data_IF_258839246564
#
_entry.id   IF_258839246564
#
_cell.length_a   1.000
_cell.length_b   1.000
_cell.length_c   1.000
_cell.angle_alpha   90.00
_cell.angle_beta   90.00
_cell.angle_gamma   90.00
#
_symmetry.space_group_name_H-M   'P 1'
#
loop_
_entity.id
_entity.type
_entity.pdbx_description
1 polymer ?
#
# COMPACT_ATOMS: atom_id res chain seq x y z
N UNK A 1 -53.23 2.43 2.76
CA UNK A 1 -53.82 2.55 1.37
C UNK A 1 -52.27 2.83 0.87
N UNK A 2 -51.99 2.20 -0.32
CA UNK A 2 -50.90 2.33 -1.01
C UNK A 2 -50.91 3.99 -1.75
N UNK A 3 -49.71 4.22 -1.76
CA UNK A 3 -49.68 5.92 -2.14
C UNK A 3 -48.61 6.32 -3.83
N UNK A 4 -48.44 5.07 -3.83
CA UNK A 4 -47.22 4.74 -4.79
C UNK A 4 -47.82 4.55 -6.38
N UNK A 5 -46.75 5.12 -7.33
CA UNK A 5 -46.91 4.95 -8.77
C UNK A 5 -46.76 3.26 -8.85
N UNK A 6 -47.58 2.40 -9.64
CA UNK A 6 -46.80 0.93 -9.79
C UNK A 6 -48.04 0.26 -9.17
N UNK A 7 -47.61 -1.37 -9.43
CA UNK A 7 -48.42 -2.12 -8.76
C UNK A 7 -48.04 -2.22 -7.24
N UNK A 8 -49.48 -2.94 -6.79
CA UNK A 8 -49.18 -2.69 -5.26
C UNK A 8 -49.20 -3.93 -4.39
N UNK A 9 -48.30 -3.90 -3.34
CA UNK A 9 -47.74 -4.50 -2.93
C UNK A 9 -48.74 -5.19 -2.25
N UNK A 10 -48.22 -7.04 -2.42
CA UNK A 10 -48.98 -8.21 -1.73
C UNK A 10 -48.32 -8.53 -0.24
N UNK A 11 -49.70 -9.21 0.07
CA UNK A 11 -49.35 -9.66 1.67
C UNK A 11 -49.92 -10.98 1.03
N UNK A 12 -48.82 -11.90 1.67
CA UNK A 12 -49.46 -13.50 1.33
C UNK A 12 -49.83 -13.86 0.02
N UNK A 13 -49.39 -13.19 -1.07
CA UNK A 13 -49.92 -13.69 -2.31
C UNK A 13 -51.01 -12.55 -2.65
N UNK A 14 -51.58 -11.71 -1.70
CA UNK A 14 -52.88 -10.96 -2.53
C UNK A 14 -52.56 -9.70 -1.75
N UNK A 15 -53.37 -8.97 -3.21
CA UNK A 15 -53.40 -7.66 -3.26
C UNK A 15 -54.02 -6.80 -1.55
N UNK A 16 -53.35 -5.69 -0.43
CA UNK A 16 -53.99 -5.55 0.59
C UNK A 16 -54.04 -3.92 0.50
N UNK A 17 -55.14 -3.00 1.10
CA UNK A 17 -54.89 -1.96 1.74
C UNK A 17 -54.63 -1.36 2.88
N UNK A 18 -55.05 -2.29 3.71
CA UNK A 18 -54.85 -2.14 4.74
C UNK A 18 -54.69 -3.75 5.99
N UNK A 19 -54.16 -4.64 6.39
CA UNK A 19 -53.96 -5.98 7.05
C UNK A 19 -53.18 -5.69 8.52
N UNK A 20 -53.43 -6.47 9.30
CA UNK A 20 -52.60 -6.81 10.89
C UNK A 20 -51.41 -7.28 10.11
N UNK A 21 -50.50 -7.09 10.68
CA UNK A 21 -49.20 -7.91 9.96
C UNK A 21 -49.36 -9.11 11.55
N UNK A 22 -49.24 -10.06 11.08
CA UNK A 22 -48.59 -11.35 11.91
C UNK A 22 -47.49 -11.77 11.98
N UNK A 23 -46.84 -12.12 12.80
CA UNK A 23 -45.45 -13.08 12.87
C UNK A 23 -45.53 -14.31 11.72
N UNK A 24 -44.93 -14.37 10.57
CA UNK A 24 -44.44 -15.04 9.52
C UNK A 24 -45.07 -14.87 8.23
N UNK A 25 -46.14 -13.54 8.36
CA UNK A 25 -46.73 -12.63 7.17
C UNK A 25 -45.57 -12.01 6.36
N UNK A 26 -45.76 -12.68 4.73
CA UNK A 26 -44.92 -11.97 3.62
C UNK A 26 -45.55 -11.05 3.23
N UNK A 27 -44.61 -9.96 2.90
CA UNK A 27 -44.48 -8.84 1.73
C UNK A 27 -44.05 -9.08 0.62
N UNK A 28 -44.59 -9.38 -0.71
CA UNK A 28 -43.80 -9.11 -1.58
C UNK A 28 -44.13 -8.18 -2.43
N UNK A 29 -43.28 -7.33 -2.63
CA UNK A 29 -43.06 -6.28 -3.64
C UNK A 29 -41.82 -6.16 -4.75
N UNK A 30 -42.26 -6.33 -6.16
CA UNK A 30 -41.54 -6.29 -7.01
C UNK A 30 -40.14 -7.84 -7.32
N UNK A 31 -40.38 -8.15 -6.58
CA UNK A 31 -39.79 -9.83 -6.55
C UNK A 31 -38.71 -9.53 -5.08
N UNK A 32 -39.15 -8.54 -4.32
CA UNK A 32 -38.38 -8.47 -3.02
C UNK A 32 -39.80 -9.06 -1.96
N UNK A 33 -39.46 -9.83 -1.18
CA UNK A 33 -40.02 -10.75 -0.27
C UNK A 33 -39.88 -10.48 0.87
N UNK A 34 -40.55 -9.54 1.97
CA UNK A 34 -40.01 -9.16 3.29
C UNK A 34 -41.10 -9.97 4.11
N UNK A 35 -40.26 -10.54 5.16
CA UNK A 35 -41.47 -11.52 6.22
C UNK A 35 -41.32 -11.04 7.27
N UNK A 36 -42.80 -10.63 8.47
CA UNK A 36 -42.97 -9.81 9.25
C UNK A 36 -42.38 -11.15 10.44
N UNK A 37 -41.69 -10.76 11.43
CA UNK A 37 -41.88 -11.59 12.67
C UNK A 37 -40.74 -12.98 13.44
N UNK A 38 -39.61 -13.00 11.82
CA UNK A 38 -38.33 -13.45 12.80
C UNK A 38 -38.00 -12.74 13.61
N UNK A 39 -38.00 -12.96 15.20
CA UNK A 39 -36.55 -12.29 15.91
C UNK A 39 -35.77 -13.72 15.81
N UNK A 40 -34.52 -13.45 16.28
CA UNK A 40 -33.60 -14.54 16.21
C UNK A 40 -32.88 -14.25 14.50
N UNK A 41 -32.05 -13.93 13.58
CA UNK A 41 -31.44 -13.91 12.68
C UNK A 41 -30.38 -15.17 12.54
N UNK A 42 -31.00 -16.48 12.59
CA UNK A 42 -29.67 -17.86 12.12
C UNK A 42 -29.73 -17.43 10.72
N UNK A 43 -28.64 -16.95 9.77
CA UNK A 43 -28.44 -17.11 8.51
C UNK A 43 -28.26 -18.48 8.30
N UNK A 44 -29.62 -19.47 7.78
CA UNK A 44 -28.91 -21.08 7.57
C UNK A 44 -29.01 -20.88 5.68
N UNK A 45 -27.61 -21.18 5.52
CA UNK A 45 -27.51 -21.36 4.05
C UNK A 45 -27.82 -22.04 3.20
N UNK A 46 -28.64 -21.78 2.37
CA UNK A 46 -29.48 -22.56 1.25
C UNK A 46 -28.63 -23.42 0.69
N UNK A 47 -28.66 -25.24 0.81
CA UNK A 47 -27.63 -26.05 0.38
C UNK A 47 -27.89 -26.05 -1.81
N UNK A 48 -27.21 -25.51 -1.88
CA UNK A 48 -26.72 -26.24 -3.25
C UNK A 48 -27.54 -25.77 -4.84
N UNK A 49 -27.04 -25.48 -5.49
CA UNK A 49 -27.27 -25.70 -7.10
C UNK A 49 -25.98 -26.31 -7.87
N UNK A 50 -25.87 -27.82 -8.36
CA UNK A 50 -24.36 -27.97 -8.37
C UNK A 50 -24.00 -27.30 -10.13
N UNK A 51 -22.71 -27.28 -9.61
CA UNK A 51 -21.91 -26.90 -10.48
C UNK A 51 -21.64 -25.50 -10.52
N UNK A 52 -20.40 -25.30 -9.89
CA UNK A 52 -19.17 -25.09 -10.10
C UNK A 52 -18.14 -25.53 -9.22
N UNK A 53 -16.99 -25.99 -9.20
CA UNK A 53 -15.81 -26.45 -8.02
C UNK A 53 -14.99 -25.19 -7.78
N UNK A 54 -16.02 -24.51 -6.49
CA UNK A 54 -14.96 -23.87 -5.96
C UNK A 54 -13.78 -24.31 -5.16
N UNK A 55 -12.66 -24.05 -5.90
CA UNK A 55 -11.81 -24.53 -5.10
C UNK A 55 -11.37 -22.58 -4.42
N UNK A 56 -11.43 -22.64 -2.70
CA UNK A 56 -10.98 -21.26 -2.24
C UNK A 56 -11.11 -20.76 -1.38
N UNK A 57 -11.06 -21.91 0.01
CA UNK A 57 -11.11 -21.01 1.46
C UNK A 57 -10.06 -20.11 1.47
N UNK A 58 -8.81 -19.75 0.83
CA UNK A 58 -8.09 -19.25 0.95
C UNK A 58 -8.13 -17.62 0.55
N UNK A 59 -9.20 -17.22 0.56
CA UNK A 59 -9.61 -16.01 0.54
C UNK A 59 -10.13 -14.83 1.46
N UNK A 60 -10.79 -15.55 2.47
CA UNK A 60 -10.64 -15.07 3.71
C UNK A 60 -9.81 -14.49 4.57
N UNK A 61 -9.04 -15.31 4.81
CA UNK A 61 -7.44 -15.10 5.42
C UNK A 61 -6.53 -13.82 5.43
N UNK A 62 -6.65 -13.75 3.66
CA UNK A 62 -5.75 -12.56 3.07
C UNK A 62 -6.91 -11.25 3.40
N UNK A 63 -7.93 -11.56 3.19
CA UNK A 63 -8.70 -9.98 3.84
C UNK A 63 -8.89 -9.61 4.99
N UNK A 64 -8.88 -10.41 5.63
CA UNK A 64 -9.01 -9.80 7.51
C UNK A 64 -7.24 -9.42 7.80
N UNK A 65 -6.07 -10.04 7.19
CA UNK A 65 -4.74 -9.96 7.20
C UNK A 65 -4.70 -8.30 6.65
N UNK A 66 -4.88 -7.71 5.68
CA UNK A 66 -5.30 -6.69 5.03
C UNK A 66 -5.76 -5.32 6.22
N UNK A 67 -7.57 -5.75 6.46
CA UNK A 67 -8.01 -5.07 7.64
C UNK A 67 -6.94 -5.04 9.11
N UNK A 68 -6.62 -5.87 9.40
CA UNK A 68 -5.77 -6.14 10.43
C UNK A 68 -4.56 -5.56 10.29
N UNK A 69 -3.82 -4.92 9.30
CA UNK A 69 -2.68 -4.35 9.09
C UNK A 69 -2.68 -3.19 8.91
N UNK A 70 -3.96 -2.75 8.46
CA UNK A 70 -4.44 -1.02 8.42
C UNK A 70 -5.07 -0.61 9.94
N UNK A 71 -6.01 -1.71 10.31
CA UNK A 71 -5.86 -1.58 12.17
C UNK A 71 -5.05 -0.66 12.63
N UNK A 72 -4.31 -2.01 12.73
CA UNK A 72 -3.20 -2.04 13.61
C UNK A 72 -2.12 -0.45 13.69
N UNK A 73 -2.00 -0.05 12.30
CA UNK A 73 -1.29 1.45 11.81
C UNK A 73 -2.24 2.65 12.17
N UNK A 74 -3.84 2.62 11.97
CA UNK A 74 -4.38 3.64 12.46
C UNK A 74 -3.99 3.57 13.81
N UNK A 75 -3.78 2.78 14.74
CA UNK A 75 -4.09 2.49 16.81
C UNK A 75 -2.80 2.97 16.77
N UNK A 76 -1.66 2.70 16.27
CA UNK A 76 -0.31 3.37 16.25
C UNK A 76 -0.61 4.91 15.98
N UNK A 77 -0.78 5.64 14.99
CA UNK A 77 -1.47 6.41 14.38
C UNK A 77 -2.00 7.61 16.24
N UNK A 78 -2.93 7.02 16.25
CA UNK A 78 -3.99 7.78 17.21
C UNK A 78 -3.18 7.59 18.19
N UNK A 79 -2.46 6.57 18.61
CA UNK A 79 -1.92 6.61 19.73
C UNK A 79 -2.58 5.65 20.95
N UNK A 80 -3.73 4.58 20.69
CA UNK A 80 -4.40 4.23 21.00
C UNK A 80 -4.13 2.60 21.54
N UNK A 81 -2.61 2.39 21.19
CA UNK A 81 -2.49 0.87 21.63
C UNK A 81 -1.11 1.05 22.50
N UNK A 82 -0.29 0.32 22.89
CA UNK A 82 0.83 0.24 23.94
C UNK A 82 2.19 1.04 22.95
N UNK A 83 2.29 2.08 23.67
CA UNK A 83 3.55 3.39 23.15
C UNK A 83 5.05 2.80 23.17
N UNK A 84 4.70 1.72 23.77
CA UNK A 84 6.21 1.17 24.16
C UNK A 84 6.28 0.20 22.43
N UNK A 85 5.65 -0.68 22.44
CA UNK A 85 5.38 -0.98 21.38
C UNK A 85 5.53 -0.65 19.77
N UNK A 86 5.45 0.49 20.53
CA UNK A 86 4.99 1.48 18.94
C UNK A 86 6.61 2.10 18.82
N UNK A 87 7.41 1.98 20.05
CA UNK A 87 8.53 2.40 19.49
C UNK A 87 9.86 1.51 19.27
N UNK A 88 9.26 0.01 19.75
CA UNK A 88 10.09 -0.83 19.24
C UNK A 88 9.72 -1.50 17.56
N UNK A 89 8.59 -1.02 17.32
CA UNK A 89 8.09 -1.30 15.89
C UNK A 89 9.01 -0.19 14.79
N UNK A 90 9.27 1.10 15.65
CA UNK A 90 9.52 2.35 14.77
C UNK A 90 11.10 2.10 14.66
N UNK A 91 11.76 1.20 15.92
CA UNK A 91 13.20 1.01 15.67
C UNK A 91 13.43 -0.03 14.64
N UNK A 92 12.16 -1.18 14.65
CA UNK A 92 12.49 -2.36 13.84
C UNK A 92 12.35 -1.95 12.47
N UNK A 93 11.22 -0.49 12.02
CA UNK A 93 11.78 -0.36 10.58
C UNK A 93 12.80 0.32 10.12
N UNK A 94 13.15 1.08 11.08
CA UNK A 94 14.67 1.92 10.96
C UNK A 94 16.06 0.84 10.51
N UNK A 95 15.77 -0.39 11.34
CA UNK A 95 16.65 -1.77 11.15
C UNK A 95 16.62 -2.28 10.00
N UNK A 96 15.63 -2.07 9.37
CA UNK A 96 15.43 -3.01 8.01
C UNK A 96 14.72 -4.38 8.74
N UNK A 97 14.03 -4.34 9.40
CA UNK A 97 14.17 -6.02 10.16
C UNK A 97 12.47 -5.53 10.74
N UNK A 98 11.91 -5.36 9.88
CA UNK A 98 10.05 -4.96 9.80
C UNK A 98 9.07 -6.11 9.56
N UNK A 99 8.94 -7.31 10.24
CA UNK A 99 7.45 -8.22 10.15
C UNK A 99 6.20 -7.23 9.90
N UNK A 100 5.43 -6.84 9.05
CA UNK A 100 4.09 -6.61 9.29
C UNK A 100 2.95 -7.47 10.30
N UNK A 101 3.13 -8.80 10.09
CA UNK A 101 2.37 -10.14 10.56
C UNK A 101 2.59 -9.72 12.14
N UNK A 102 3.63 -9.72 12.41
CA UNK A 102 4.03 -10.05 14.01
C UNK A 102 3.73 -8.49 14.35
N UNK A 103 3.75 -6.89 13.93
CA UNK A 103 4.00 -5.91 13.98
C UNK A 103 2.59 -5.45 14.27
N UNK A 104 1.39 -6.23 13.24
CA UNK A 104 -0.19 -5.97 13.38
C UNK A 104 -0.80 -6.92 14.49
N UNK A 105 0.18 -8.25 15.02
CA UNK A 105 -0.77 -8.64 15.80
C UNK A 105 -0.17 -8.07 17.32
N UNK A 106 0.84 -7.96 17.68
CA UNK A 106 1.53 -7.27 18.36
C UNK A 106 0.51 -5.89 19.22
N UNK A 107 0.14 -4.97 17.69
CA UNK A 107 -0.25 -3.91 18.12
C UNK A 107 -1.46 -3.71 18.41
N UNK A 108 -2.35 -5.10 17.87
CA UNK A 108 -4.21 -4.91 18.37
C UNK A 108 -4.16 -5.99 19.89
N UNK A 109 -3.18 -6.85 19.89
CA UNK A 109 -3.06 -7.44 21.15
C UNK A 109 -3.11 -6.18 22.76
N UNK A 110 -2.45 -4.62 21.83
CA UNK A 110 -2.32 -3.71 23.10
C UNK A 110 -3.51 -2.94 22.83
N UNK A 111 -4.87 -3.20 22.19
CA UNK A 111 -5.74 -2.31 21.56
C UNK A 111 -6.61 -1.51 23.20
N UNK A 112 -6.57 -0.53 22.89
CA UNK A 112 -7.17 -0.12 24.08
C UNK A 112 -9.00 0.66 23.89
N UNK A 113 -9.12 0.04 22.77
CA UNK A 113 -10.15 0.62 22.08
C UNK A 113 -11.27 -0.15 21.62
N UNK A 114 -12.87 -0.18 22.38
CA UNK A 114 -13.94 -0.81 21.68
C UNK A 114 -13.68 -0.42 19.68
N UNK A 115 -14.31 -1.98 19.11
CA UNK A 115 -14.57 -1.92 17.98
C UNK A 115 -15.48 -0.88 17.50
N UNK A 116 -15.39 0.42 16.95
CA UNK A 116 -16.31 1.12 16.47
C UNK A 116 -15.86 2.73 17.21
N UNK A 117 -14.87 2.80 17.57
CA UNK A 117 -14.48 4.11 17.93
C UNK A 117 -15.02 4.99 16.82
N UNK A 118 -15.22 6.46 16.66
CA UNK A 118 -15.40 6.97 16.19
C UNK A 118 -14.00 7.94 15.10
N UNK A 119 -13.26 7.93 16.29
CA UNK A 119 -11.94 8.36 16.05
C UNK A 119 -11.24 8.01 14.96
N UNK A 120 -11.64 6.60 14.69
CA UNK A 120 -10.73 5.34 13.74
C UNK A 120 -11.64 5.56 12.72
N UNK A 121 -12.91 5.77 12.85
CA UNK A 121 -13.73 5.98 11.42
C UNK A 121 -13.46 7.29 11.29
N UNK A 122 -13.35 8.27 11.48
CA UNK A 122 -12.63 9.66 11.06
C UNK A 122 -11.53 10.07 10.35
N UNK A 123 -10.48 9.15 10.83
CA UNK A 123 -9.00 8.92 10.59
C UNK A 123 -8.85 8.31 9.28
N UNK A 124 -9.99 6.61 9.09
CA UNK A 124 -9.75 6.19 8.58
C UNK A 124 -10.50 6.63 7.31
N UNK A 125 -11.71 7.60 6.93
CA UNK A 125 -12.10 8.66 6.22
C UNK A 125 -11.14 9.52 5.41
N UNK A 126 -10.35 10.30 6.81
CA UNK A 126 -9.77 10.97 6.01
C UNK A 126 -8.66 10.42 5.11
N UNK A 127 -8.16 9.36 5.99
CA UNK A 127 -6.92 8.37 5.08
C UNK A 127 -7.34 7.87 3.56
N UNK A 128 -8.63 7.68 3.59
CA UNK A 128 -9.19 7.12 1.86
C UNK A 128 -9.26 8.29 1.16
N UNK A 129 -9.46 9.04 1.85
CA UNK A 129 -10.05 10.13 0.92
C UNK A 129 -8.38 10.82 0.50
N UNK A 130 -7.30 10.72 1.34
CA UNK A 130 -5.53 11.31 1.13
C UNK A 130 -5.24 10.57 0.38
N UNK A 131 -6.19 8.66 0.33
CA UNK A 131 -5.14 8.15 -0.66
C UNK A 131 -5.53 8.13 -1.93
N UNK A 132 -6.83 7.91 -2.29
CA UNK A 132 -7.74 8.52 -3.34
C UNK A 132 -6.84 9.75 -3.80
N UNK A 133 -6.93 10.52 -3.36
CA UNK A 133 -5.83 11.97 -3.96
C UNK A 133 -4.52 11.92 -4.27
N UNK A 134 -3.68 10.75 -3.36
CA UNK A 134 -2.44 10.67 -3.69
C UNK A 134 -1.71 9.82 -4.97
N UNK A 135 -3.23 8.59 -5.16
CA UNK A 135 -3.34 8.07 -6.43
C UNK A 135 -3.41 8.99 -7.67
N UNK A 136 -4.16 9.76 -7.74
CA UNK A 136 -3.96 10.85 -8.69
C UNK A 136 -2.93 11.36 -9.16
N UNK A 137 -2.45 11.89 -7.66
CA UNK A 137 -1.41 12.80 -7.99
C UNK A 137 0.02 12.21 -7.96
N UNK A 138 0.40 10.64 -7.96
CA UNK A 138 1.30 10.23 -8.14
C UNK A 138 1.26 9.86 -10.19
N UNK A 139 -0.13 9.49 -10.55
CA UNK A 139 -0.14 10.07 -11.80
C UNK A 139 0.34 11.02 -12.68
N UNK A 140 -0.13 11.67 -11.99
CA UNK A 140 0.52 13.27 -12.22
C UNK A 140 1.89 14.07 -11.84
N UNK A 141 2.57 13.60 -10.72
CA UNK A 141 3.72 14.16 -10.16
C UNK A 141 4.35 12.90 -9.70
N UNK A 142 4.33 11.78 -9.66
CA UNK A 142 5.36 10.76 -9.88
C UNK A 142 6.09 10.53 -10.59
N UNK A 143 6.43 10.66 -11.65
CA UNK A 143 7.16 10.86 -12.92
C UNK A 143 8.38 12.05 -12.78
N UNK A 144 7.87 13.13 -12.29
CA UNK A 144 8.73 14.13 -11.64
C UNK A 144 9.97 13.46 -10.51
N UNK A 145 9.07 12.39 -9.62
CA UNK A 145 10.03 12.24 -8.16
C UNK A 145 10.94 11.05 -8.34
N UNK A 146 10.46 10.01 -9.35
CA UNK A 146 11.39 9.07 -10.02
C UNK A 146 12.46 9.36 -11.08
N UNK A 147 12.38 10.89 -11.46
CA UNK A 147 13.81 11.29 -12.09
C UNK A 147 14.05 11.87 -11.39
N UNK A 148 13.77 12.56 -9.96
CA UNK A 148 14.35 13.28 -9.59
C UNK A 148 15.12 12.57 -8.18
N UNK A 149 15.26 10.96 -7.90
CA UNK A 149 15.94 10.06 -7.38
C UNK A 149 16.79 9.41 -8.12
N UNK A 150 16.21 9.50 -9.41
CA UNK A 150 17.77 8.92 -10.21
C UNK A 150 18.65 10.05 -10.85
N UNK A 151 18.76 11.51 -10.90
CA UNK A 151 19.58 12.35 -10.84
C UNK A 151 20.04 12.07 -9.15
N UNK A 152 20.03 11.51 -8.15
CA UNK A 152 20.76 11.87 -6.68
C UNK A 152 21.51 10.73 -6.82
N UNK A 153 20.86 9.70 -7.29
CA UNK A 153 22.36 8.64 -7.26
C UNK A 153 23.07 8.57 -8.60
N UNK A 154 22.62 9.30 -9.80
CA UNK A 154 23.41 9.48 -10.48
C UNK A 154 24.65 10.64 -10.91
N UNK A 155 24.30 11.81 -9.71
CA UNK A 155 25.60 12.56 -9.34
C UNK A 155 26.25 12.65 -8.52
N UNK A 156 26.18 11.08 -7.38
CA UNK A 156 27.16 10.97 -6.85
C UNK A 156 27.81 9.78 -7.49
N UNK A 157 27.66 8.84 -8.00
CA UNK A 157 28.49 8.51 -9.59
C UNK A 157 29.43 9.09 -10.29
N UNK A 158 29.01 10.59 -10.67
CA UNK A 158 29.81 11.00 -11.36
C UNK A 158 30.57 11.64 -10.28
N UNK A 159 30.87 12.29 -9.15
CA UNK A 159 31.48 12.45 -8.25
C UNK A 159 32.59 11.48 -7.94
N UNK A 160 31.55 10.23 -7.72
CA UNK A 160 33.00 9.28 -7.52
C UNK A 160 33.80 8.73 -8.67
N UNK A 161 33.53 9.20 -10.19
CA UNK A 161 33.79 9.07 -11.32
C UNK A 161 34.77 10.08 -11.27
N UNK A 162 35.43 10.99 -10.89
CA UNK A 162 35.48 12.06 -11.08
C UNK A 162 37.15 12.16 -10.31
N UNK A 163 36.75 11.63 -8.92
CA UNK A 163 37.69 11.54 -8.10
C UNK A 163 38.54 10.00 -8.42
N UNK A 164 38.04 9.08 -9.30
CA UNK A 164 38.47 8.29 -9.36
C UNK A 164 39.63 8.53 -10.63
N UNK A 165 38.97 9.66 -11.48
CA UNK A 165 40.07 9.87 -12.83
C UNK A 165 41.19 10.66 -12.43
N UNK A 166 40.58 11.77 -11.17
CA UNK A 166 41.83 12.81 -10.76
C UNK A 166 42.98 11.96 -9.78
N UNK A 167 42.80 10.50 -9.70
CA UNK A 167 43.75 10.00 -8.79
C UNK A 167 44.48 9.44 -9.79
N UNK A 168 43.98 8.75 -10.56
CA UNK A 168 44.85 8.37 -11.97
C UNK A 168 45.52 9.16 -12.91
N UNK A 169 45.15 10.09 -13.14
CA UNK A 169 46.13 11.28 -13.75
C UNK A 169 46.89 11.86 -12.93
N UNK A 170 46.65 12.14 -11.46
CA UNK A 170 48.33 12.52 -10.84
C UNK A 170 49.02 11.39 -10.58
N UNK A 171 48.67 10.04 -10.59
CA UNK A 171 49.46 9.20 -10.53
C UNK A 171 50.50 8.63 -12.54
N UNK A 172 49.56 8.99 -12.93
CA UNK A 172 50.12 9.12 -14.32
C UNK A 172 51.12 10.45 -14.56
N UNK A 173 50.51 11.65 -14.03
CA UNK A 173 51.88 12.65 -13.97
C UNK A 173 52.91 12.25 -13.18
N UNK A 174 53.08 11.79 -12.23
CA UNK A 174 53.93 11.47 -11.05
C UNK A 174 54.53 10.53 -11.53
N UNK A 175 54.27 9.49 -12.03
CA UNK A 175 55.05 8.36 -13.01
C UNK A 175 56.03 8.80 -14.62
N UNK A 176 55.10 10.30 -15.22
CA UNK A 176 55.88 11.00 -15.96
C UNK A 176 57.22 11.95 -15.34
N UNK A 177 56.50 12.59 -14.25
CA UNK A 177 57.50 13.45 -14.25
C UNK A 177 58.78 12.61 -13.05
N UNK A 178 59.02 11.25 -12.60
CA UNK A 178 59.85 10.23 -11.75
C UNK A 178 60.46 10.16 -13.60
N UNK A 179 60.11 9.77 -14.60
CA UNK A 179 60.59 9.23 -15.80
C UNK A 179 61.33 10.31 -15.99
N UNK A 180 60.40 11.59 -16.16
CA UNK A 180 61.56 12.70 -17.03
C UNK A 180 62.80 13.26 -15.96
N UNK A 181 62.60 13.08 -14.97
CA UNK A 181 63.81 13.20 -13.49
C UNK A 181 65.16 12.28 -13.90
N UNK A 182 64.41 10.86 -14.06
CA UNK A 182 65.42 9.81 -14.11
C UNK A 182 66.32 9.41 -15.13
N UNK A 183 65.50 9.48 -16.38
CA UNK A 183 65.74 9.77 -18.00
C UNK A 183 66.49 10.79 -18.30
N UNK A 184 65.80 11.92 -18.24
CA UNK A 184 65.98 12.79 -19.21
C UNK A 184 65.61 12.85 -20.51
N UNK A 185 64.62 11.86 -20.42
CA UNK A 185 63.34 11.99 -21.93
C UNK A 185 62.88 13.10 -22.08
N UNK A 186 63.00 13.71 -23.38
CA UNK A 186 61.89 14.85 -23.81
C UNK A 186 60.34 14.10 -24.31
N UNK A 187 59.51 14.85 -23.33
CA UNK A 187 58.14 14.48 -23.97
C UNK A 187 57.34 14.57 -25.03
N UNK A 188 57.67 15.50 -25.99
CA UNK A 188 57.34 15.28 -27.41
C UNK A 188 57.26 14.14 -28.58
N UNK A 189 58.15 13.28 -28.43
CA UNK A 189 58.41 11.85 -28.99
C UNK A 189 57.54 10.67 -28.43
N UNK A 190 56.94 11.09 -26.53
CA UNK A 190 55.79 9.85 -26.28
C UNK A 190 54.73 10.34 -26.35
N UNK A 191 54.30 11.86 -26.40
CA UNK A 191 52.83 12.20 -26.90
C UNK A 191 52.86 11.97 -28.47
N UNK A 192 53.52 12.19 -28.86
CA UNK A 192 52.82 12.12 -30.54
C UNK A 192 52.96 10.96 -30.83
N UNK A 193 53.62 10.00 -29.80
CA UNK A 193 53.51 8.50 -30.59
C UNK A 193 52.16 8.00 -30.26
N UNK A 194 51.22 8.01 -28.87
CA UNK A 194 50.48 7.87 -28.22
C UNK A 194 49.26 8.81 -28.96
N UNK A 195 49.40 10.23 -29.42
CA UNK A 195 48.18 10.74 -30.46
C UNK A 195 48.33 10.21 -31.66
N UNK A 196 49.42 9.68 -32.15
CA UNK A 196 49.34 8.64 -33.38
C UNK A 196 48.51 7.58 -33.39
N UNK A 197 48.86 7.19 -32.21
CA UNK A 197 48.21 5.46 -32.03
C UNK A 197 46.75 5.82 -31.74
N UNK A 198 46.47 6.95 -31.25
CA UNK A 198 44.82 7.21 -30.88
C UNK A 198 43.65 7.83 -32.39
N UNK A 199 44.83 8.74 -32.65
CA UNK A 199 44.57 9.65 -33.95
C UNK A 199 44.59 8.72 -35.05
N UNK A 200 44.76 7.69 -35.68
CA UNK A 200 44.62 6.82 -36.75
C UNK A 200 43.13 5.80 -36.70
#
# INVERSE_FOLDING_TARGET
>A
MYVGRGDPPLLDGRVFEQAPLEPGSSIQWRGAVLVFGQGRGVLEELEGEPGCEDAGVSGGTVQDDVAARVRSGLLADLKLTDNQAVKRWRAAVMASEFDPASCARELLAGEQVPPGDTRLLERATRLQRDLLMSAHQRGVKGVRRRARAATRSGAAYVLANLIAISIYTLVVLAVMLLVRVQYGTSFDGTLDRIIGVFGG
#
